data_IF_604407842740
#
_entry.id   IF_604407842740
#
_cell.length_a   1.000
_cell.length_b   1.000
_cell.length_c   1.000
_cell.angle_alpha   90.00
_cell.angle_beta   90.00
_cell.angle_gamma   90.00
#
_symmetry.space_group_name_H-M   'P 1'
#
loop_
_entity.id
_entity.type
_entity.pdbx_description
1 polymer ?
#
# COMPACT_ATOMS: atom_id res chain seq x y z
N UNK A 1 2.77 -39.45 24.17
CA UNK A 1 3.88 -38.35 24.24
C UNK A 1 4.22 -37.82 26.04
N UNK A 2 5.62 -38.20 26.62
CA UNK A 2 5.66 -37.70 27.92
C UNK A 2 5.81 -35.97 27.95
N UNK A 3 4.59 -36.26 28.87
CA UNK A 3 4.84 -34.46 28.79
C UNK A 3 6.05 -33.99 29.95
N UNK A 4 6.61 -33.02 29.22
CA UNK A 4 7.82 -32.10 29.36
C UNK A 4 7.87 -31.63 30.46
N UNK A 5 8.42 -32.26 31.99
CA UNK A 5 8.73 -32.14 33.28
C UNK A 5 9.02 -30.54 33.30
N UNK A 6 10.08 -30.20 32.67
CA UNK A 6 10.85 -29.40 32.41
C UNK A 6 10.24 -28.34 31.86
N UNK A 7 9.61 -28.13 30.58
CA UNK A 7 8.51 -27.42 30.23
C UNK A 7 7.07 -26.72 31.20
N UNK A 8 6.68 -27.64 31.76
CA UNK A 8 5.64 -27.54 32.64
C UNK A 8 6.24 -26.43 33.76
N UNK A 9 7.09 -26.58 34.74
CA UNK A 9 7.98 -26.09 35.23
C UNK A 9 8.36 -24.67 34.94
N UNK A 10 9.15 -24.65 33.56
CA UNK A 10 9.30 -23.26 32.82
C UNK A 10 7.96 -22.34 32.88
N UNK A 11 6.67 -22.90 32.31
CA UNK A 11 5.27 -22.01 32.53
C UNK A 11 4.78 -21.75 33.53
N UNK A 12 5.29 -22.69 34.59
CA UNK A 12 4.85 -22.23 35.97
C UNK A 12 5.38 -20.97 36.50
N UNK A 13 6.47 -20.90 36.26
CA UNK A 13 7.33 -19.82 36.88
C UNK A 13 7.41 -19.15 35.90
N UNK A 14 7.12 -19.21 34.41
CA UNK A 14 7.13 -17.51 33.90
C UNK A 14 5.58 -16.82 34.43
N UNK A 15 4.61 -17.92 34.47
CA UNK A 15 3.27 -17.36 35.61
C UNK A 15 3.73 -16.46 36.50
N UNK A 16 4.15 -17.05 37.39
CA UNK A 16 4.25 -16.83 38.60
C UNK A 16 5.06 -15.84 38.69
N UNK A 17 6.16 -15.36 38.19
CA UNK A 17 7.07 -14.29 37.73
C UNK A 17 6.28 -13.04 36.96
N UNK A 18 5.22 -13.43 36.23
CA UNK A 18 4.11 -12.49 35.51
C UNK A 18 3.26 -11.86 36.50
N UNK A 19 2.29 -13.03 37.48
CA UNK A 19 1.58 -12.04 38.32
C UNK A 19 2.38 -11.31 38.81
N UNK A 20 3.65 -11.55 39.48
CA UNK A 20 4.30 -11.17 40.58
C UNK A 20 4.52 -9.39 39.90
N UNK A 21 4.97 -9.41 38.74
CA UNK A 21 5.16 -8.36 38.11
C UNK A 21 3.63 -7.30 37.61
N UNK A 22 2.82 -7.91 37.31
CA UNK A 22 1.56 -7.36 37.40
C UNK A 22 0.89 -6.84 38.79
N UNK A 23 0.89 -7.18 39.82
CA UNK A 23 0.94 -6.84 41.13
C UNK A 23 1.75 -6.03 41.63
N UNK A 24 2.85 -5.94 41.30
CA UNK A 24 3.69 -4.51 41.29
C UNK A 24 3.26 -3.14 40.76
N UNK A 25 2.35 -2.11 41.34
CA UNK A 25 2.15 -1.09 40.90
C UNK A 25 3.89 -0.26 40.75
N UNK A 26 3.34 -0.12 39.65
CA UNK A 26 4.41 0.74 38.83
C UNK A 26 4.07 2.31 39.04
N UNK A 27 4.73 2.85 40.08
CA UNK A 27 5.00 4.10 40.09
C UNK A 27 5.70 4.99 39.23
N UNK A 28 6.50 4.75 39.16
CA UNK A 28 7.45 5.05 37.69
C UNK A 28 6.94 6.19 36.67
N UNK A 29 5.91 5.32 36.47
CA UNK A 29 4.69 5.95 35.50
C UNK A 29 3.51 7.00 35.61
N UNK A 30 3.09 6.73 37.08
CA UNK A 30 2.43 8.05 37.73
C UNK A 30 2.20 9.27 37.34
N UNK A 31 3.73 10.09 36.86
CA UNK A 31 4.15 11.31 36.70
C UNK A 31 3.99 11.68 35.20
N UNK A 32 3.89 10.53 34.05
CA UNK A 32 3.61 10.57 32.60
C UNK A 32 1.69 10.58 32.73
N UNK A 33 1.32 9.99 33.55
CA UNK A 33 -0.43 9.23 33.38
C UNK A 33 -1.04 10.90 34.15
N UNK A 34 -0.43 11.81 35.04
CA UNK A 34 -0.76 12.76 35.73
C UNK A 34 -0.87 13.88 34.73
N UNK A 35 0.61 13.81 33.76
CA UNK A 35 0.42 14.22 32.57
C UNK A 35 -0.30 14.66 31.89
N UNK A 36 -0.94 13.32 31.21
CA UNK A 36 -2.50 12.73 30.46
C UNK A 36 -3.04 13.61 30.97
N UNK A 37 -3.80 13.05 32.25
CA UNK A 37 -4.65 13.53 32.85
C UNK A 37 -5.18 14.73 32.48
N UNK A 38 -4.06 15.89 32.57
CA UNK A 38 -4.39 17.13 32.59
C UNK A 38 -4.42 17.76 31.04
N UNK A 39 -4.16 17.37 30.41
CA UNK A 39 -4.12 17.27 28.48
C UNK A 39 -5.47 16.95 28.41
N UNK A 40 -5.93 15.37 29.09
CA UNK A 40 -7.39 15.12 28.37
C UNK A 40 -8.72 15.66 29.20
N UNK A 41 -8.44 16.68 30.40
CA UNK A 41 -9.59 17.17 30.79
C UNK A 41 -9.66 18.71 29.77
N UNK A 42 -9.08 19.05 28.66
CA UNK A 42 -8.84 19.96 27.89
C UNK A 42 -10.04 19.79 27.28
N UNK A 43 -10.57 20.84 26.71
CA UNK A 43 -11.80 21.01 26.13
C UNK A 43 -11.53 20.68 24.37
N UNK A 44 -12.00 19.41 23.71
CA UNK A 44 -12.04 18.95 22.48
C UNK A 44 -13.01 19.21 21.25
N UNK A 45 -12.23 20.00 20.73
CA UNK A 45 -13.52 19.93 19.16
C UNK A 45 -12.67 19.95 17.93
N UNK A 46 -12.90 18.60 17.71
CA UNK A 46 -12.66 17.80 16.41
C UNK A 46 -13.93 18.36 15.17
N UNK A 47 -12.80 18.64 13.78
CA UNK A 47 -14.04 18.48 12.60
C UNK A 47 -15.08 17.64 12.83
N UNK A 48 -15.61 18.06 12.07
CA UNK A 48 -17.15 17.10 11.61
C UNK A 48 -16.69 16.11 10.67
N UNK A 49 -16.90 14.48 10.81
CA UNK A 49 -16.29 13.43 9.66
C UNK A 49 -16.82 13.76 8.18
N UNK A 50 -15.84 14.02 7.10
CA UNK A 50 -15.78 14.42 6.14
C UNK A 50 -15.46 12.71 5.32
N UNK A 51 -16.03 11.84 4.23
CA UNK A 51 -15.50 11.55 3.72
C UNK A 51 -14.37 11.60 2.14
N UNK A 52 -13.40 11.35 2.42
CA UNK A 52 -12.18 12.10 1.87
C UNK A 52 -11.57 10.98 0.73
N UNK A 53 -11.14 10.99 0.16
CA UNK A 53 -9.91 10.24 -0.85
C UNK A 53 -8.81 10.43 -2.19
N UNK A 54 -8.17 11.49 -1.25
CA UNK A 54 -7.11 12.13 -1.90
C UNK A 54 -5.87 10.88 -2.19
N UNK A 55 -5.46 9.97 -1.17
CA UNK A 55 -4.73 9.07 -1.38
C UNK A 55 -5.19 8.15 -2.25
N UNK A 56 -6.83 7.80 -2.52
CA UNK A 56 -6.68 6.66 -3.30
C UNK A 56 -7.40 7.27 -4.92
N UNK A 57 -7.85 8.48 -5.04
CA UNK A 57 -7.69 9.48 -6.06
C UNK A 57 -7.11 9.95 -6.66
N UNK A 58 -5.69 10.18 -6.25
CA UNK A 58 -4.62 10.72 -6.95
C UNK A 58 -3.79 8.83 -7.14
N UNK A 59 -3.46 8.21 -6.54
CA UNK A 59 -3.26 6.91 -6.54
C UNK A 59 -3.69 6.25 -8.23
N UNK A 60 -4.74 6.48 -8.06
CA UNK A 60 -5.82 6.13 -9.96
C UNK A 60 -5.50 6.80 -10.84
N UNK A 61 -5.41 8.39 -10.42
CA UNK A 61 -5.07 9.32 -11.61
C UNK A 61 -3.37 9.15 -11.84
N UNK A 62 -2.52 8.54 -10.99
CA UNK A 62 -1.23 8.16 -11.31
C UNK A 62 -1.14 7.31 -12.48
N UNK A 63 -2.19 6.33 -12.98
CA UNK A 63 -2.07 5.29 -13.28
C UNK A 63 -2.44 6.19 -15.32
N UNK A 64 -3.07 7.52 -15.11
CA UNK A 64 -3.42 7.96 -16.23
C UNK A 64 -2.08 8.45 -16.67
N UNK A 65 -1.33 7.85 -18.46
CA UNK A 65 -1.18 9.19 -18.92
C UNK A 65 -0.82 10.29 -18.20
N UNK A 66 -0.11 11.10 -18.46
CA UNK A 66 0.60 12.85 -17.87
C UNK A 66 -0.51 13.46 -18.73
N UNK A 67 -0.70 13.02 -20.64
CA UNK A 67 -1.15 13.98 -21.71
C UNK A 67 -2.80 13.59 -21.32
N UNK A 68 -3.16 12.65 -20.71
CA UNK A 68 -4.38 12.02 -20.68
C UNK A 68 -4.86 13.00 -19.45
N UNK A 69 -4.48 12.80 -18.21
CA UNK A 69 -4.35 13.72 -16.80
C UNK A 69 -4.83 14.93 -17.15
N UNK A 70 -3.83 15.57 -18.63
CA UNK A 70 -4.47 17.23 -18.52
C UNK A 70 -5.64 17.23 -19.67
N UNK A 71 -6.02 16.24 -20.30
CA UNK A 71 -7.14 16.15 -20.80
C UNK A 71 -8.15 16.29 -19.76
N UNK A 72 -8.36 15.14 -18.88
CA UNK A 72 -9.25 14.70 -17.32
C UNK A 72 -9.86 16.24 -16.90
N UNK A 73 -8.02 16.77 -16.41
CA UNK A 73 -8.38 18.41 -15.58
C UNK A 73 -9.32 19.33 -16.56
N UNK A 74 -9.05 19.89 -17.91
CA UNK A 74 -9.06 20.54 -18.95
C UNK A 74 -10.82 20.61 -18.97
N UNK A 75 -11.38 19.20 -19.01
CA UNK A 75 -12.68 18.32 -19.45
C UNK A 75 -13.32 18.50 -17.91
N UNK A 76 -12.80 18.05 -16.51
CA UNK A 76 -13.58 17.43 -15.60
C UNK A 76 -14.94 18.53 -15.40
N UNK A 77 -15.13 20.20 -15.31
CA UNK A 77 -16.26 20.72 -15.42
C UNK A 77 -17.13 21.17 -16.61
N UNK A 78 -16.30 20.57 -17.64
CA UNK A 78 -16.68 20.99 -19.19
C UNK A 78 -18.06 19.59 -19.38
N UNK A 79 -19.54 20.11 -19.71
CA UNK A 79 -19.87 19.16 -20.18
C UNK A 79 -20.08 17.71 -20.93
N UNK A 80 -19.13 18.05 -21.83
CA UNK A 80 -18.67 17.21 -22.70
C UNK A 80 -17.17 16.63 -22.47
N UNK A 81 -16.88 16.74 -21.21
CA UNK A 81 -15.80 15.71 -20.97
C UNK A 81 -14.54 15.83 -21.61
N UNK A 82 -13.63 14.59 -21.78
CA UNK A 82 -12.55 14.41 -22.55
C UNK A 82 -13.35 13.52 -23.88
N UNK A 83 -12.70 13.81 -24.91
CA UNK A 83 -12.97 13.06 -26.71
C UNK A 83 -12.61 12.12 -26.57
N UNK A 84 -13.80 10.71 -26.55
CA UNK A 84 -14.06 9.16 -26.19
C UNK A 84 -12.29 8.80 -27.20
N UNK A 85 -12.36 9.60 -28.21
CA UNK A 85 -11.14 8.82 -28.88
C UNK A 85 -9.60 8.90 -28.17
N UNK A 86 -9.71 9.80 -27.23
CA UNK A 86 -8.91 10.32 -26.33
C UNK A 86 -8.14 9.66 -24.91
N UNK A 87 -9.59 8.54 -24.86
CA UNK A 87 -9.31 7.93 -23.84
C UNK A 87 -8.99 6.50 -23.92
N UNK A 88 -8.07 5.77 -23.47
CA UNK A 88 -7.67 4.25 -24.12
C UNK A 88 -8.24 3.25 -23.04
N UNK A 89 -7.84 2.06 -23.80
CA UNK A 89 -9.10 0.99 -23.24
C UNK A 89 -8.79 0.83 -21.99
N UNK A 90 -7.23 0.58 -21.86
CA UNK A 90 -7.24 0.70 -19.75
C UNK A 90 -8.38 0.95 -18.88
N UNK A 91 -8.26 2.66 -19.66
CA UNK A 91 -8.90 3.28 -18.97
C UNK A 91 -10.49 3.05 -18.58
N UNK A 92 -10.90 2.50 -19.68
CA UNK A 92 -12.17 1.78 -20.12
C UNK A 92 -12.39 0.79 -18.56
N UNK A 93 -11.80 -0.22 -19.32
CA UNK A 93 -11.39 -1.67 -18.65
C UNK A 93 -11.46 -1.09 -16.65
N UNK A 94 -10.16 -0.80 -16.65
CA UNK A 94 -10.44 -0.16 -14.81
C UNK A 94 -11.55 0.88 -14.52
N UNK A 95 -12.44 1.00 -15.35
CA UNK A 95 -13.55 1.53 -14.56
C UNK A 95 -13.34 3.32 -14.16
N UNK A 96 -12.46 3.60 -14.74
CA UNK A 96 -11.52 5.28 -14.40
C UNK A 96 -12.91 6.15 -15.12
N UNK A 97 -13.32 6.03 -16.36
CA UNK A 97 -14.42 6.40 -17.48
C UNK A 97 -15.42 5.71 -17.57
N UNK A 98 -16.56 6.59 -17.78
CA UNK A 98 -17.74 6.08 -18.66
C UNK A 98 -18.44 6.62 -19.57
N UNK A 99 -18.67 6.20 -20.71
CA UNK A 99 -19.42 6.68 -21.77
C UNK A 99 -20.18 7.66 -22.06
N UNK A 100 -20.85 8.91 -22.18
CA UNK A 100 -21.54 9.24 -22.18
C UNK A 100 -21.92 10.30 -23.73
N UNK A 101 -23.12 10.81 -23.62
CA UNK A 101 -23.84 11.16 -25.04
C UNK A 101 -22.88 12.16 -25.99
N UNK A 102 -21.84 12.76 -24.99
CA UNK A 102 -21.15 14.18 -25.49
C UNK A 102 -19.81 13.68 -25.59
N UNK A 103 -19.38 12.70 -24.71
CA UNK A 103 -18.27 12.67 -24.16
C UNK A 103 -17.77 11.54 -23.37
N UNK A 104 -16.67 11.15 -22.93
CA UNK A 104 -15.98 10.45 -21.38
C UNK A 104 -16.17 11.37 -20.82
N UNK A 105 -16.71 10.54 -19.74
CA UNK A 105 -16.42 11.44 -18.03
C UNK A 105 -15.80 10.27 -17.30
N UNK A 106 -15.06 10.34 -15.98
CA UNK A 106 -14.77 9.97 -14.83
C UNK A 106 -15.41 9.56 -14.42
N UNK A 107 -15.74 8.30 -14.09
CA UNK A 107 -16.97 7.54 -13.36
C UNK A 107 -16.43 6.94 -12.09
N UNK A 108 -15.08 6.56 -11.87
CA UNK A 108 -14.03 6.43 -10.33
C UNK A 108 -14.71 7.99 -9.36
N UNK A 109 -15.32 7.65 -8.77
CA UNK A 109 -15.73 7.94 -7.18
C UNK A 109 -14.50 8.75 -6.84
N UNK A 110 -13.32 8.17 -6.69
CA UNK A 110 -12.85 8.20 -5.81
C UNK A 110 -11.20 9.39 -6.23
N UNK A 111 -11.47 9.07 -7.69
CA UNK A 111 -10.95 10.12 -8.78
C UNK A 111 -11.51 11.58 -8.55
N UNK A 112 -12.68 11.37 -9.10
CA UNK A 112 -14.05 12.48 -9.00
C UNK A 112 -13.61 13.08 -7.22
N UNK A 113 -14.07 12.53 -6.25
CA UNK A 113 -13.40 12.95 -4.96
C UNK A 113 -12.25 14.14 -5.03
N UNK A 114 -11.24 13.43 -5.25
CA UNK A 114 -9.49 13.88 -5.39
C UNK A 114 -9.37 14.87 -6.24
N UNK A 115 -10.29 15.36 -7.39
CA UNK A 115 -10.36 16.85 -8.22
C UNK A 115 -11.51 17.39 -7.91
N UNK A 116 -12.68 16.99 -7.34
CA UNK A 116 -13.15 18.12 -6.29
C UNK A 116 -13.05 18.83 -5.37
N UNK A 117 -12.09 17.65 -4.31
CA UNK A 117 -11.52 18.29 -3.51
C UNK A 117 -10.25 19.30 -3.51
N UNK A 118 -9.60 18.98 -4.59
CA UNK A 118 -7.98 19.73 -4.63
C UNK A 118 -7.58 20.38 -5.64
N UNK A 119 -8.48 20.21 -6.98
CA UNK A 119 -8.37 20.95 -7.69
C UNK A 119 -6.92 20.22 -9.00
N UNK A 120 -7.11 20.68 -10.07
CA UNK A 120 -6.59 20.03 -11.10
C UNK A 120 -4.88 20.40 -10.97
N UNK A 121 -4.55 21.73 -10.68
CA UNK A 121 -3.31 22.34 -10.45
C UNK A 121 -2.53 21.28 -8.71
N UNK A 122 -3.95 21.35 -7.59
CA UNK A 122 -3.13 20.39 -6.77
C UNK A 122 -2.50 18.90 -6.64
N UNK A 123 -3.34 18.56 -7.45
CA UNK A 123 -3.44 16.80 -8.14
C UNK A 123 -2.34 16.95 -8.71
N UNK A 124 -1.95 17.85 -9.51
CA UNK A 124 -0.88 17.76 -10.80
C UNK A 124 0.39 18.17 -9.94
N UNK A 125 0.33 18.99 -9.06
CA UNK A 125 1.50 19.34 -7.94
C UNK A 125 2.22 18.02 -7.33
N UNK A 126 0.92 17.50 -6.89
CA UNK A 126 1.29 16.32 -6.03
C UNK A 126 1.82 15.14 -6.97
N UNK A 127 1.42 14.54 -8.02
CA UNK A 127 1.62 13.25 -8.69
C UNK A 127 3.27 13.93 -9.54
N UNK A 128 2.99 15.08 -9.50
CA UNK A 128 4.74 15.03 -9.94
C UNK A 128 6.07 14.95 -8.92
N UNK A 129 5.44 14.26 -7.87
CA UNK A 129 6.27 14.54 -6.82
C UNK A 129 6.29 12.60 -6.84
N UNK A 130 5.65 11.77 -7.15
CA UNK A 130 5.59 10.27 -7.27
C UNK A 130 6.62 9.62 -7.72
N UNK A 131 7.43 8.55 -6.82
CA UNK A 131 8.50 7.85 -6.94
C UNK A 131 8.50 7.28 -8.35
N UNK A 132 9.31 7.20 -8.91
CA UNK A 132 9.08 6.53 -10.26
C UNK A 132 9.38 5.09 -9.93
N UNK A 133 9.66 4.26 -8.89
CA UNK A 133 9.74 3.24 -8.53
C UNK A 133 8.28 2.66 -8.89
N UNK A 134 7.26 3.42 -8.75
CA UNK A 134 5.17 3.34 -9.00
C UNK A 134 5.23 2.51 -10.39
N UNK A 135 6.42 3.04 -11.13
CA UNK A 135 6.07 2.17 -12.63
C UNK A 135 5.74 1.15 -12.79
N UNK A 136 6.46 0.02 -12.00
CA UNK A 136 6.42 -1.22 -11.79
C UNK A 136 4.58 -1.76 -11.79
N UNK A 137 4.19 -1.02 -11.08
CA UNK A 137 2.49 -1.09 -10.39
C UNK A 137 1.70 -0.26 -11.67
N UNK A 138 1.95 0.45 -12.08
CA UNK A 138 1.25 1.38 -13.33
C UNK A 138 1.32 0.97 -14.77
N UNK A 139 2.55 0.17 -15.32
CA UNK A 139 2.29 -0.19 -16.81
C UNK A 139 1.69 -1.73 -16.85
N UNK A 140 1.80 -2.43 -15.46
CA UNK A 140 0.52 -3.94 -15.92
C UNK A 140 -1.24 -3.21 -15.69
N UNK A 141 -1.42 -1.77 -15.41
CA UNK A 141 -2.47 -1.52 -15.65
C UNK A 141 -2.53 -1.01 -16.76
N UNK A 142 -1.69 -0.38 -17.43
CA UNK A 142 -1.64 0.56 -18.59
C UNK A 142 -2.16 -0.49 -19.63
N UNK A 143 -1.56 -1.37 -19.26
CA UNK A 143 -0.83 -3.29 -20.47
C UNK A 143 -2.11 -4.07 -20.19
N UNK A 144 -3.46 -3.70 -19.31
CA UNK A 144 -4.58 -4.83 -19.18
C UNK A 144 -4.56 -6.06 -20.49
N UNK A 145 -4.37 -5.10 -21.74
CA UNK A 145 -4.98 -5.92 -22.80
C UNK A 145 -4.16 -7.03 -22.90
N UNK A 146 -2.87 -6.93 -22.52
CA UNK A 146 -2.05 -8.10 -22.79
C UNK A 146 -2.32 -9.26 -22.40
N UNK A 147 -3.30 -9.44 -21.01
CA UNK A 147 -3.97 -10.84 -20.19
C UNK A 147 -4.87 -11.54 -21.07
N UNK A 148 -5.13 -10.72 -22.35
CA UNK A 148 -5.99 -11.69 -23.27
C UNK A 148 -5.25 -11.85 -24.16
N UNK A 149 -4.14 -11.60 -24.78
CA UNK A 149 -3.47 -12.25 -25.66
C UNK A 149 -2.22 -12.98 -25.25
N UNK A 150 -1.69 -13.18 -23.58
CA UNK A 150 -1.35 -14.33 -22.47
C UNK A 150 -2.61 -15.54 -22.55
N UNK A 151 -3.84 -15.14 -22.26
CA UNK A 151 -4.61 -16.31 -21.75
C UNK A 151 -4.97 -16.92 -23.54
N UNK A 152 -5.24 -16.01 -24.27
CA UNK A 152 -5.44 -16.55 -25.46
C UNK A 152 -3.99 -17.99 -26.23
N UNK A 153 -3.12 -17.44 -25.83
CA UNK A 153 -1.88 -18.09 -26.20
C UNK A 153 -1.90 -19.15 -25.77
N UNK A 154 -2.04 -19.35 -24.15
CA UNK A 154 -2.11 -20.59 -23.04
C UNK A 154 -3.50 -21.44 -23.62
N UNK A 155 -4.56 -21.07 -23.91
CA UNK A 155 -5.54 -21.71 -24.63
C UNK A 155 -5.39 -22.63 -25.99
N UNK A 156 -4.36 -21.84 -27.00
CA UNK A 156 -4.73 -22.33 -28.05
C UNK A 156 -2.92 -23.15 -28.21
N UNK A 157 -2.34 -23.00 -27.59
CA UNK A 157 -1.18 -24.39 -26.53
C UNK A 157 -1.07 -24.79 -25.76
N UNK A 158 -2.49 -25.22 -25.37
CA UNK A 158 -2.60 -26.15 -24.25
C UNK A 158 -2.12 -27.08 -24.27
N UNK A 159 -1.94 -27.85 -24.88
CA UNK A 159 -1.15 -28.89 -25.09
C UNK A 159 0.45 -29.35 -24.62
N UNK A 160 0.90 -28.20 -25.12
CA UNK A 160 2.48 -27.96 -25.24
C UNK A 160 2.82 -27.18 -23.39
N UNK A 161 1.86 -26.83 -23.26
CA UNK A 161 1.86 -25.65 -21.67
C UNK A 161 1.36 -27.35 -20.60
N UNK A 162 0.94 -27.95 -20.87
CA UNK A 162 0.84 -29.16 -19.85
C UNK A 162 1.64 -30.29 -19.94
N UNK A 163 2.72 -30.22 -21.07
CA UNK A 163 3.76 -31.57 -21.05
C UNK A 163 4.78 -30.48 -20.92
N UNK A 164 5.64 -31.29 -19.74
CA UNK A 164 6.78 -30.39 -19.42
C UNK A 164 8.00 -30.22 -20.40
N UNK A 165 8.20 -31.22 -21.15
CA UNK A 165 9.06 -30.63 -22.29
C UNK A 165 9.13 -29.88 -23.19
N UNK A 166 7.78 -29.96 -23.85
CA UNK A 166 7.02 -28.57 -24.52
C UNK A 166 7.21 -27.43 -23.80
N UNK A 167 6.44 -27.58 -22.01
CA UNK A 167 6.92 -25.78 -21.96
C UNK A 167 7.77 -25.41 -21.24
N UNK A 168 9.39 -26.23 -20.80
CA UNK A 168 10.67 -25.50 -20.91
C UNK A 168 10.88 -25.24 -22.11
N UNK A 169 10.84 -25.75 -23.28
CA UNK A 169 11.02 -24.86 -24.52
C UNK A 169 9.96 -23.99 -24.43
N UNK A 170 8.91 -23.64 -24.46
CA UNK A 170 8.15 -22.22 -24.44
C UNK A 170 9.05 -21.57 -23.58
N UNK A 171 9.31 -22.03 -22.11
CA UNK A 171 9.96 -20.82 -21.05
C UNK A 171 11.05 -20.41 -21.69
N UNK A 172 12.19 -21.38 -22.09
CA UNK A 172 13.16 -20.66 -23.20
C UNK A 172 12.79 -19.40 -24.21
N UNK A 173 11.93 -20.08 -25.21
CA UNK A 173 11.40 -19.42 -26.24
C UNK A 173 11.04 -17.90 -25.07
N UNK A 174 10.29 -17.74 -24.47
CA UNK A 174 9.75 -16.37 -23.89
C UNK A 174 10.99 -16.02 -23.15
N UNK A 175 11.38 -16.36 -22.47
CA UNK A 175 13.20 -15.48 -22.00
C UNK A 175 13.49 -15.24 -23.05
N UNK A 176 14.11 -15.72 -24.22
CA UNK A 176 14.91 -14.96 -25.09
C UNK A 176 14.33 -13.73 -25.97
N UNK A 177 12.44 -14.17 -26.24
CA UNK A 177 12.03 -13.34 -26.91
C UNK A 177 9.94 -13.44 -26.62
N UNK A 178 10.40 -12.61 -25.75
CA UNK A 178 8.76 -12.53 -25.05
C UNK A 178 7.42 -12.07 -25.92
N UNK A 179 8.40 -10.88 -26.63
CA UNK A 179 6.96 -9.83 -27.55
C UNK A 179 7.22 -10.31 -28.73
N UNK A 180 8.68 -11.33 -29.41
CA UNK A 180 7.59 -12.41 -30.43
C UNK A 180 7.00 -13.36 -30.30
N UNK A 181 6.82 -14.39 -28.85
CA UNK A 181 6.01 -15.43 -28.61
C UNK A 181 4.84 -14.90 -28.33
N UNK A 182 4.52 -13.71 -27.51
CA UNK A 182 3.00 -13.18 -27.57
C UNK A 182 2.55 -12.40 -28.56
N UNK A 183 3.32 -11.58 -29.60
CA UNK A 183 2.76 -10.61 -30.26
C UNK A 183 2.83 -9.26 -30.12
N UNK A 184 2.81 -9.26 -28.22
CA UNK A 184 2.31 -7.97 -27.89
C UNK A 184 3.74 -7.06 -28.01
N UNK A 185 3.75 -6.06 -28.27
CA UNK A 185 5.19 -5.08 -28.07
C UNK A 185 5.37 -4.23 -27.02
N UNK A 186 6.51 -4.83 -26.23
CA UNK A 186 6.62 -4.22 -24.90
C UNK A 186 6.68 -5.30 -24.09
N UNK A 187 6.09 -6.59 -23.59
CA UNK A 187 6.53 -7.95 -23.35
C UNK A 187 7.75 -8.06 -23.27
N UNK A 188 8.12 -7.68 -22.04
CA UNK A 188 10.01 -7.53 -21.59
C UNK A 188 10.12 -9.21 -20.62
N UNK A 189 9.16 -9.25 -19.79
CA UNK A 189 9.34 -10.44 -19.19
C UNK A 189 9.28 -12.03 -19.80
N UNK A 190 9.35 -13.29 -18.98
CA UNK A 190 8.74 -14.86 -19.11
C UNK A 190 7.05 -15.06 -18.41
N UNK A 191 6.50 -14.04 -19.35
CA UNK A 191 5.08 -13.85 -19.25
C UNK A 191 4.39 -14.97 -19.11
N UNK A 192 4.50 -16.35 -20.06
CA UNK A 192 4.34 -17.65 -19.42
C UNK A 192 4.10 -18.24 -18.50
N UNK A 193 5.08 -17.72 -17.44
CA UNK A 193 5.09 -17.96 -16.45
C UNK A 193 4.24 -17.34 -14.94
N UNK A 194 4.30 -16.38 -15.78
CA UNK A 194 3.61 -15.17 -15.13
C UNK A 194 2.07 -15.51 -15.04
N UNK A 195 1.42 -15.66 -16.52
CA UNK A 195 -0.13 -15.57 -16.15
C UNK A 195 -0.15 -17.40 -16.29
N UNK A 196 0.35 -18.37 -16.51
CA UNK A 196 -0.14 -19.38 -15.63
C UNK A 196 -0.28 -20.07 -14.30
N UNK A 197 0.68 -19.09 -13.53
CA UNK A 197 0.32 -18.96 -12.28
C UNK A 197 -1.01 -18.17 -12.20
N UNK A 198 -1.14 -16.78 -12.68
CA UNK A 198 -2.11 -16.11 -12.22
C UNK A 198 -3.68 -16.93 -12.79
N UNK A 199 -3.44 -17.99 -14.05
CA UNK A 199 -4.86 -19.00 -14.27
C UNK A 199 -4.94 -19.78 -13.08
N UNK A 200 -3.59 -20.49 -12.79
CA UNK A 200 -4.10 -21.54 -11.27
C UNK A 200 -4.73 -20.88 -10.16
N UNK A 201 -3.82 -19.51 -9.98
CA UNK A 201 -4.58 -18.76 -8.81
C UNK A 201 -6.46 -18.39 -9.29
N UNK A 202 -6.26 -17.95 -10.15
CA UNK A 202 -7.81 -17.71 -10.61
C UNK A 202 -8.75 -18.63 -10.65
N UNK A 203 -8.56 -20.25 -11.46
CA UNK A 203 -9.02 -21.30 -10.83
C UNK A 203 -9.49 -21.72 -9.26
N UNK A 204 -8.33 -21.81 -8.61
CA UNK A 204 -8.46 -21.78 -7.14
C UNK A 204 -9.02 -20.77 -6.40
N UNK A 205 -9.52 -19.52 -6.84
CA UNK A 205 -10.46 -18.41 -6.54
C UNK A 205 -9.78 -17.56 -5.02
N UNK A 206 -8.69 -18.12 -4.83
CA UNK A 206 -7.84 -17.34 -3.85
C UNK A 206 -6.55 -16.26 -4.56
N UNK A 207 -6.52 -15.85 -4.22
CA UNK A 207 -5.44 -14.58 -4.51
C UNK A 207 -3.81 -14.96 -4.67
N UNK A 208 -4.07 -15.98 -3.48
CA UNK A 208 -2.47 -16.77 -2.79
C UNK A 208 -2.63 -18.08 -3.13
N UNK A 209 -3.42 -18.43 -3.66
CA UNK A 209 -4.15 -19.44 -4.02
C UNK A 209 -2.62 -20.64 -4.57
N UNK A 210 -1.70 -20.02 -5.27
CA UNK A 210 -0.64 -20.84 -5.62
C UNK A 210 0.69 -19.49 -5.26
N UNK A 211 1.58 -20.28 -5.16
CA UNK A 211 2.90 -19.35 -4.49
C UNK A 211 4.26 -20.24 -4.47
N UNK A 212 5.47 -19.44 -4.36
CA UNK A 212 6.27 -20.18 -4.11
C UNK A 212 6.86 -20.97 -3.41
N UNK A 213 5.54 -21.46 -2.30
CA UNK A 213 5.69 -22.93 -0.99
C UNK A 213 5.46 -24.33 -2.13
N UNK A 214 3.83 -23.42 -2.45
CA UNK A 214 3.51 -24.89 -3.27
C UNK A 214 4.38 -25.18 -4.68
N UNK A 215 5.01 -23.86 -5.27
CA UNK A 215 5.46 -24.28 -6.56
C UNK A 215 6.91 -24.83 -6.31
N UNK A 216 7.30 -24.52 -4.89
CA UNK A 216 8.13 -25.99 -4.35
C UNK A 216 8.46 -26.95 -4.11
N UNK A 217 6.93 -27.58 -3.39
CA UNK A 217 6.76 -28.49 -3.19
C UNK A 217 5.98 -29.19 -4.71
N UNK A 218 5.79 -28.70 -5.86
CA UNK A 218 5.10 -29.33 -7.45
C UNK A 218 6.89 -29.87 -8.43
N UNK A 219 7.83 -29.11 -8.04
CA UNK A 219 8.89 -29.03 -8.42
C UNK A 219 10.25 -29.92 -7.55
N UNK A 220 9.84 -30.11 -6.10
CA UNK A 220 10.72 -30.88 -5.21
C UNK A 220 11.90 -29.57 -4.92
N UNK A 221 11.74 -28.58 -5.96
CA UNK A 221 13.67 -27.36 -5.16
C UNK A 221 12.69 -27.12 -4.14
N UNK A 222 13.66 -26.32 -3.00
CA UNK A 222 13.52 -25.50 -1.40
C UNK A 222 12.58 -23.99 -2.27
N UNK A 223 11.63 -23.57 -1.44
CA UNK A 223 11.37 -22.11 -1.84
C UNK A 223 12.29 -21.18 -1.10
N UNK A 224 13.13 -21.36 -0.45
CA UNK A 224 14.46 -20.94 0.21
C UNK A 224 15.44 -20.79 0.43
N UNK A 225 16.77 -20.75 0.53
CA UNK A 225 18.20 -20.79 0.82
C UNK A 225 18.86 -21.25 -0.08
N UNK A 226 20.20 -21.94 0.13
CA UNK A 226 21.45 -22.89 -0.99
C UNK A 226 20.68 -24.16 -1.59
N UNK A 227 20.10 -23.80 -2.58
CA UNK A 227 19.15 -24.48 -3.85
C UNK A 227 17.71 -24.14 -4.26
N UNK A 228 17.46 -23.38 -3.86
CA UNK A 228 16.12 -22.95 -3.54
C UNK A 228 15.81 -22.15 -5.27
N UNK A 229 14.71 -21.81 -5.72
CA UNK A 229 14.58 -21.04 -6.63
C UNK A 229 14.79 -19.82 -6.83
N UNK A 230 15.63 -18.97 -7.39
CA UNK A 230 15.44 -17.44 -7.97
C UNK A 230 14.59 -17.18 -9.23
N UNK A 231 13.56 -17.19 -8.58
CA UNK A 231 12.58 -16.96 -9.53
C UNK A 231 12.61 -15.33 -10.27
N UNK A 232 13.14 -13.85 -9.59
CA UNK A 232 12.61 -12.73 -9.98
C UNK A 232 13.56 -12.86 -11.10
N UNK A 233 15.09 -13.16 -10.57
CA UNK A 233 16.23 -12.59 -12.20
C UNK A 233 15.42 -13.70 -13.67
N UNK A 234 14.81 -14.64 -12.95
CA UNK A 234 14.28 -15.37 -14.28
C UNK A 234 13.45 -14.85 -15.10
N UNK A 235 12.61 -14.24 -14.58
CA UNK A 235 11.08 -13.84 -14.92
C UNK A 235 11.57 -12.14 -15.48
N UNK A 236 12.64 -11.24 -14.95
CA UNK A 236 13.11 -10.28 -15.37
C UNK A 236 14.06 -10.61 -16.63
N UNK A 237 14.41 -11.79 -16.80
CA UNK A 237 15.51 -11.89 -17.99
C UNK A 237 16.90 -11.47 -17.94
N UNK A 238 17.29 -11.29 -16.00
CA UNK A 238 18.68 -11.03 -15.99
C UNK A 238 19.65 -12.46 -16.06
N UNK A 239 19.03 -13.20 -15.29
CA UNK A 239 19.35 -14.65 -15.27
C UNK A 239 18.63 -16.00 -15.63
N UNK A 240 18.85 -16.60 -16.78
CA UNK A 240 18.42 -18.20 -17.21
C UNK A 240 18.72 -19.43 -15.78
N UNK A 241 17.50 -19.98 -15.58
CA UNK A 241 17.97 -21.03 -14.02
C UNK A 241 19.00 -22.09 -15.28
N UNK A 242 19.25 -22.90 -14.31
CA UNK A 242 19.90 -23.78 -14.89
C UNK A 242 18.91 -24.92 -15.38
N UNK A 243 19.62 -25.86 -16.35
CA UNK A 243 18.59 -26.64 -17.36
C UNK A 243 17.86 -27.91 -15.98
N UNK A 244 19.19 -28.08 -15.34
CA UNK A 244 17.80 -28.56 -13.94
C UNK A 244 16.61 -28.12 -13.35
N UNK A 245 16.74 -27.24 -12.55
CA UNK A 245 15.89 -26.37 -12.43
C UNK A 245 14.88 -25.96 -13.46
N UNK A 246 15.16 -25.46 -14.60
CA UNK A 246 14.17 -25.28 -15.71
C UNK A 246 13.22 -26.64 -15.95
N UNK A 247 13.89 -27.51 -16.48
CA UNK A 247 12.91 -28.99 -16.23
C UNK A 247 12.32 -29.30 -15.04
N UNK A 248 12.80 -29.17 -13.65
CA UNK A 248 12.01 -29.26 -12.74
C UNK A 248 10.77 -28.19 -12.51
N UNK A 249 11.27 -26.84 -12.89
CA UNK A 249 9.92 -25.77 -13.09
C UNK A 249 8.98 -26.42 -14.14
N UNK A 250 9.36 -26.49 -15.29
CA UNK A 250 8.48 -26.80 -16.60
C UNK A 250 7.59 -28.48 -15.86
N UNK A 251 8.10 -29.14 -15.67
CA UNK A 251 7.62 -30.64 -14.80
C UNK A 251 6.31 -30.24 -13.73
N UNK A 252 6.86 -29.28 -12.61
CA UNK A 252 6.02 -28.78 -11.84
C UNK A 252 4.47 -28.11 -11.96
N UNK A 253 4.99 -27.27 -13.28
CA UNK A 253 3.94 -26.67 -13.43
C UNK A 253 2.95 -27.29 -14.29
N UNK A 254 3.71 -27.62 -15.44
CA UNK A 254 2.88 -28.04 -16.18
C UNK A 254 1.95 -29.38 -15.54
N UNK A 255 2.40 -30.30 -14.83
CA UNK A 255 1.69 -30.91 -13.96
C UNK A 255 0.52 -30.44 -13.12
N UNK A 256 1.14 -29.14 -12.24
CA UNK A 256 0.39 -28.82 -11.61
C UNK A 256 -1.04 -28.25 -12.43
N UNK A 257 -0.25 -27.49 -13.56
CA UNK A 257 -1.56 -26.67 -14.36
C UNK A 257 -2.55 -27.80 -15.09
N UNK A 258 -2.43 -28.75 -15.83
CA UNK A 258 -2.67 -29.98 -16.43
C UNK A 258 -3.91 -30.78 -15.64
N UNK A 259 -4.07 -30.46 -14.01
CA UNK A 259 -4.31 -30.73 -13.00
C UNK A 259 -5.36 -30.12 -12.12
N UNK A 260 -5.42 -28.68 -12.10
CA UNK A 260 -5.72 -27.78 -11.85
C UNK A 260 -6.81 -26.84 -13.22
N UNK A 261 -6.21 -26.56 -14.10
CA UNK A 261 -6.94 -25.48 -15.16
C UNK A 261 -7.37 -26.64 -16.23
N UNK A 262 -8.78 -26.76 -16.35
CA UNK A 262 -8.65 -27.79 -17.68
C UNK A 262 -8.97 -26.39 -19.01
N UNK A 263 -8.64 -27.72 -20.38
CA UNK A 263 -8.45 -26.09 -21.16
C UNK A 263 -10.17 -25.75 -21.53
N UNK A 264 -11.23 -26.12 -21.30
CA UNK A 264 -12.47 -25.53 -21.47
C UNK A 264 -12.90 -24.22 -20.15
N UNK A 265 -11.72 -24.09 -19.09
CA UNK A 265 -11.61 -22.95 -18.04
C UNK A 265 -11.21 -22.34 -18.70
N UNK A 266 -10.13 -21.91 -19.42
CA UNK A 266 -8.75 -20.99 -19.64
C UNK A 266 -9.48 -19.55 -20.14
N UNK A 267 -10.07 -19.46 -21.19
CA UNK A 267 -11.06 -18.45 -21.70
C UNK A 267 -12.15 -17.89 -20.66
N UNK A 268 -13.00 -18.27 -19.80
CA UNK A 268 -13.48 -18.18 -18.81
C UNK A 268 -13.14 -17.81 -17.37
N UNK A 269 -11.55 -17.87 -17.36
CA UNK A 269 -10.82 -17.42 -16.40
C UNK A 269 -10.19 -15.90 -16.43
N UNK A 270 -10.49 -15.76 -17.86
CA UNK A 270 -9.50 -13.99 -18.44
C UNK A 270 -9.96 -12.80 -17.36
N UNK A 271 -11.34 -12.67 -17.57
CA UNK A 271 -11.99 -11.41 -16.38
C UNK A 271 -11.82 -11.68 -15.33
N UNK A 272 -11.27 -12.78 -14.65
CA UNK A 272 -11.04 -13.28 -12.87
C UNK A 272 -9.51 -12.99 -12.93
N UNK A 273 -8.80 -13.32 -14.16
CA UNK A 273 -7.01 -13.23 -14.11
C UNK A 273 -6.67 -11.36 -14.13
N UNK A 274 -7.75 -10.34 -15.27
CA UNK A 274 -7.61 -9.12 -15.00
C UNK A 274 -7.90 -8.58 -13.71
N UNK A 275 -9.06 -8.95 -13.37
CA UNK A 275 -9.24 -8.20 -11.77
C UNK A 275 -8.40 -8.62 -10.90
N UNK A 276 -7.33 -9.51 -10.77
CA UNK A 276 -6.20 -9.70 -9.93
C UNK A 276 -5.33 -8.72 -10.15
N UNK A 277 -4.83 -8.67 -12.06
CA UNK A 277 -3.89 -7.74 -11.81
C UNK A 277 -4.19 -6.29 -11.92
N UNK A 278 -5.58 -5.82 -11.58
CA UNK A 278 -5.46 -4.52 -11.27
C UNK A 278 -5.86 -4.89 -9.36
N UNK A 279 -6.13 -5.70 -8.72
CA UNK A 279 -6.17 -5.59 -6.72
C UNK A 279 -5.01 -5.60 -6.55
N UNK A 280 -3.84 -6.61 -7.08
CA UNK A 280 -2.26 -6.82 -6.71
C UNK A 280 -1.94 -5.37 -7.32
N UNK A 281 -2.11 -4.70 -8.05
CA UNK A 281 -0.83 -3.47 -8.95
C UNK A 281 -1.61 -2.32 -7.93
N UNK A 282 -2.99 -2.06 -8.33
CA UNK A 282 -3.48 -1.11 -7.56
C UNK A 282 -4.00 -0.91 -6.30
N UNK A 283 -4.55 -2.04 -6.01
CA UNK A 283 -5.17 -1.81 -4.08
C UNK A 283 -4.24 -2.76 -3.48
N UNK A 284 -3.37 -3.44 -3.99
CA UNK A 284 -2.39 -4.07 -2.51
C UNK A 284 -0.98 -3.28 -2.65
N UNK A 285 -0.32 -2.63 -4.04
CA UNK A 285 0.76 -2.01 -3.63
C UNK A 285 0.99 -0.60 -4.35
N UNK A 286 0.20 -0.16 -5.59
CA UNK A 286 0.37 1.37 -5.30
C UNK A 286 -0.39 1.82 -4.48
N UNK A 287 -1.34 2.03 -4.48
CA UNK A 287 -2.15 2.73 -3.43
C UNK A 287 -1.69 3.06 -1.94
N UNK A 288 -1.17 1.54 -1.43
CA UNK A 288 -1.02 1.62 0.05
C UNK A 288 0.64 2.11 0.26
N UNK A 289 1.41 1.93 -1.28
CA UNK A 289 2.42 2.41 -1.03
C UNK A 289 3.26 3.38 -0.48
N UNK A 290 3.95 2.73 0.53
CA UNK A 290 4.56 3.66 1.57
C UNK A 290 4.94 5.11 1.48
N UNK A 291 5.91 4.98 0.22
CA UNK A 291 6.66 6.27 -0.48
C UNK A 291 5.98 7.10 -0.70
N UNK A 292 4.52 6.83 -1.48
CA UNK A 292 3.69 7.34 -2.09
C UNK A 292 2.65 8.23 -0.64
N UNK A 293 3.04 9.78 -0.78
CA UNK A 293 2.99 10.67 0.79
C UNK A 293 2.08 11.49 0.23
N UNK A 294 0.49 11.71 -0.54
CA UNK A 294 0.26 12.60 -1.34
C UNK A 294 -0.35 13.85 -0.15
N UNK A 295 -0.33 13.57 0.69
CA UNK A 295 -0.52 13.90 2.10
C UNK A 295 0.43 15.27 2.74
N UNK A 296 1.34 15.09 2.99
CA UNK A 296 2.53 15.56 3.24
C UNK A 296 3.01 16.45 2.09
N UNK A 297 3.03 15.73 0.97
CA UNK A 297 3.03 16.85 -0.56
C UNK A 297 2.76 18.09 -0.63
N UNK A 298 1.03 17.91 -0.35
CA UNK A 298 0.18 18.85 -0.34
C UNK A 298 0.40 19.60 0.81
N UNK A 299 1.02 19.42 2.27
CA UNK A 299 1.47 20.03 3.28
C UNK A 299 2.51 21.35 3.21
N UNK A 300 3.66 20.53 2.33
CA UNK A 300 5.20 20.94 2.02
C UNK A 300 4.64 22.11 0.84
N UNK A 301 3.73 21.50 -0.58
CA UNK A 301 3.41 22.76 -1.13
C UNK A 301 2.99 24.01 -0.94
N UNK A 302 2.09 23.79 0.43
CA UNK A 302 1.27 25.04 0.60
C UNK A 302 2.22 25.91 1.74
N UNK A 303 3.11 25.15 2.59
CA UNK A 303 3.87 25.56 3.02
C UNK A 303 5.05 26.71 2.18
N UNK A 304 5.37 25.97 1.19
CA UNK A 304 6.49 26.49 0.69
C UNK A 304 5.55 27.90 -0.04
N UNK A 305 4.55 27.15 -0.53
CA UNK A 305 3.41 28.94 -1.46
C UNK A 305 3.41 30.13 -0.17
N UNK A 306 3.04 29.59 0.56
CA UNK A 306 2.82 30.38 1.89
C UNK A 306 4.22 31.12 2.49
N UNK A 307 5.25 30.77 2.24
CA UNK A 307 7.03 31.34 2.53
C UNK A 307 6.62 31.16 3.94
N UNK A 308 6.12 29.69 4.49
CA UNK A 308 6.43 29.38 6.17
C UNK A 308 7.53 28.41 6.78
N UNK A 309 8.99 29.39 7.13
CA UNK A 309 9.93 28.04 7.63
C UNK A 309 9.31 26.91 8.35
N UNK A 310 9.56 25.67 8.13
CA UNK A 310 9.37 24.51 8.51
C UNK A 310 10.37 23.63 8.38
N UNK A 311 11.00 22.60 9.36
CA UNK A 311 11.66 21.14 9.25
C UNK A 311 11.09 20.28 8.54
N UNK A 312 11.46 19.90 7.24
CA UNK A 312 11.26 18.80 6.83
C UNK A 312 10.90 17.76 7.70
N UNK A 313 10.42 16.86 7.08
CA UNK A 313 9.94 15.24 7.66
C UNK A 313 10.96 14.56 8.32
N UNK A 314 10.89 14.25 9.81
CA UNK A 314 11.72 13.63 10.40
C UNK A 314 11.28 12.62 11.65
N UNK A 315 11.53 12.02 11.95
CA UNK A 315 11.28 10.69 12.88
C UNK A 315 11.43 11.27 14.65
N UNK A 316 10.56 11.79 15.04
CA UNK A 316 10.34 11.42 16.61
C UNK A 316 10.45 10.50 17.42
N UNK A 317 11.05 10.81 18.54
CA UNK A 317 11.58 9.19 19.21
C UNK A 317 10.42 10.00 20.45
N UNK A 318 9.74 8.71 20.93
CA UNK A 318 8.57 8.65 21.65
C UNK A 318 9.19 8.16 23.34
N UNK A 319 8.42 8.84 24.22
CA UNK A 319 9.23 8.57 25.56
C UNK A 319 9.28 7.00 26.05
N UNK A 320 8.37 6.33 25.45
CA UNK A 320 8.63 5.01 25.68
C UNK A 320 10.13 4.11 25.87
N UNK A 321 10.58 4.80 24.29
CA UNK A 321 11.65 4.57 23.95
C UNK A 321 13.08 4.88 24.89
N UNK A 322 12.48 6.44 25.05
CA UNK A 322 13.25 7.19 26.11
C UNK A 322 13.60 6.33 27.48
N UNK A 323 12.29 5.81 27.89
CA UNK A 323 12.47 5.26 29.19
C UNK A 323 12.77 3.71 28.89
N UNK A 324 12.43 2.97 27.80
CA UNK A 324 13.48 1.49 27.74
C UNK A 324 14.69 1.63 27.23
N UNK A 325 14.93 2.62 27.05
CA UNK A 325 16.50 2.58 26.62
C UNK A 325 16.75 1.55 25.39
N UNK A 326 15.94 1.49 24.43
CA UNK A 326 15.79 0.30 23.59
C UNK A 326 16.34 0.75 21.61
N UNK A 327 17.13 1.92 22.08
CA UNK A 327 17.65 2.80 20.91
C UNK A 327 16.65 3.45 20.17
N UNK A 328 17.35 3.98 18.98
CA UNK A 328 17.00 4.99 18.15
C UNK A 328 15.80 4.48 17.19
N UNK A 329 15.75 3.01 17.29
CA UNK A 329 14.92 2.08 16.34
C UNK A 329 13.38 1.59 16.37
N UNK A 330 13.05 1.93 17.75
CA UNK A 330 12.09 1.03 17.98
C UNK A 330 10.85 2.43 18.13
N UNK A 331 10.07 2.13 17.75
CA UNK A 331 8.68 2.92 17.67
C UNK A 331 8.88 4.91 17.46
N UNK A 332 9.51 5.29 16.60
CA UNK A 332 9.24 6.42 16.11
C UNK A 332 8.50 6.93 14.93
N UNK A 333 7.97 7.89 15.15
CA UNK A 333 6.96 8.70 14.28
C UNK A 333 7.32 9.81 13.42
N UNK A 334 7.00 9.86 12.56
CA UNK A 334 7.37 11.11 11.14
C UNK A 334 6.75 12.09 11.60
N UNK A 335 6.92 13.51 11.37
CA UNK A 335 6.35 14.64 11.46
C UNK A 335 7.11 15.80 10.68
N UNK A 336 6.40 16.33 10.05
CA UNK A 336 6.58 18.15 10.15
C UNK A 336 6.63 18.74 11.04
N UNK A 337 7.69 19.88 10.97
CA UNK A 337 7.57 20.68 12.23
C UNK A 337 7.78 22.03 11.71
N UNK A 338 6.41 22.82 12.59
CA UNK A 338 6.00 24.55 11.81
C UNK A 338 6.61 25.05 13.06
N UNK A 339 7.00 26.01 13.70
CA UNK A 339 7.21 26.80 14.56
C UNK A 339 7.26 25.59 15.97
N UNK A 340 6.09 25.75 17.01
CA UNK A 340 6.12 25.01 18.13
C UNK A 340 5.31 23.55 17.84
N UNK A 341 4.53 22.98 16.54
CA UNK A 341 3.78 22.45 16.21
C UNK A 341 4.18 21.06 15.19
N UNK A 342 3.92 20.27 15.70
CA UNK A 342 4.54 18.79 14.99
C UNK A 342 3.08 18.53 13.72
N UNK A 343 3.06 18.29 12.68
CA UNK A 343 2.26 18.44 11.72
C UNK A 343 2.38 16.25 11.26
N UNK A 344 1.56 15.45 11.63
CA UNK A 344 1.39 14.21 11.12
C UNK A 344 0.15 14.16 9.97
N UNK A 345 0.44 13.01 9.87
CA UNK A 345 -0.57 12.32 8.34
C UNK A 345 -0.95 11.48 8.19
N UNK A 346 -2.69 10.73 7.58
CA UNK A 346 -2.55 9.53 7.62
C UNK A 346 -4.18 9.33 6.66
N UNK A 347 -3.93 8.63 5.89
CA UNK A 347 -5.21 8.21 4.69
C UNK A 347 -6.00 6.66 6.24
N UNK A 348 -6.91 6.45 6.08
CA UNK A 348 -7.41 5.32 6.68
C UNK A 348 -9.20 5.04 5.43
N UNK A 349 -9.20 4.05 4.80
CA UNK A 349 -10.42 3.60 4.13
C UNK A 349 -10.79 2.10 4.67
N UNK A 350 -11.89 1.85 4.12
CA UNK A 350 -12.90 0.95 4.51
C UNK A 350 -12.71 0.12 5.69
N UNK A 351 -12.45 -0.90 6.27
CA UNK A 351 -12.50 -1.32 7.66
C UNK A 351 -11.23 -1.09 8.64
N UNK A 352 -10.15 -0.16 7.95
CA UNK A 352 -9.33 0.18 8.49
C UNK A 352 -8.88 1.22 9.52
N UNK A 353 -9.69 2.03 9.94
CA UNK A 353 -10.10 3.71 10.46
C UNK A 353 -10.01 3.29 11.95
N UNK A 354 -10.34 1.77 12.42
CA UNK A 354 -10.40 1.37 14.50
C UNK A 354 -8.77 1.31 14.12
N UNK A 355 -8.03 0.76 13.50
CA UNK A 355 -6.63 0.25 13.74
C UNK A 355 -5.46 1.52 13.73
N UNK A 356 -6.06 2.50 12.55
CA UNK A 356 -5.56 3.83 12.56
C UNK A 356 -5.75 4.45 13.63
N UNK A 357 -7.19 4.74 14.37
CA UNK A 357 -7.33 5.42 15.25
C UNK A 357 -6.59 5.14 16.84
N UNK A 358 -6.49 3.25 16.64
CA UNK A 358 -5.49 2.99 18.18
C UNK A 358 -4.07 3.69 17.76
N UNK A 359 -3.52 3.15 16.42
CA UNK A 359 -2.13 3.37 15.95
C UNK A 359 -2.00 5.29 16.36
N UNK A 360 -2.57 6.02 15.72
CA UNK A 360 -2.02 7.46 15.90
C UNK A 360 -2.68 7.46 17.25
N UNK A 361 -3.42 7.42 18.33
CA UNK A 361 -3.66 7.64 19.55
C UNK A 361 -2.26 7.56 20.78
N UNK A 362 -1.92 5.96 19.75
CA UNK A 362 -0.43 5.58 20.76
C UNK A 362 0.36 6.54 20.77
N UNK A 363 0.27 7.29 19.24
CA UNK A 363 1.76 8.61 18.84
C UNK A 363 1.45 9.63 19.57
N UNK A 364 0.41 10.00 19.49
CA UNK A 364 0.29 11.48 19.88
C UNK A 364 0.68 11.22 21.65
N UNK A 365 0.11 10.61 22.45
CA UNK A 365 0.32 10.20 23.97
C UNK A 365 2.19 9.41 23.81
N UNK A 366 2.70 9.57 22.60
CA UNK A 366 3.89 8.96 23.10
C UNK A 366 4.70 9.99 23.12
N UNK A 367 4.64 11.23 21.89
CA UNK A 367 5.47 12.06 21.47
C UNK A 367 5.30 13.16 22.35
N UNK A 368 3.94 13.43 22.56
CA UNK A 368 3.62 14.67 23.70
C UNK A 368 4.74 14.82 24.60
N UNK A 369 5.08 13.82 25.19
CA UNK A 369 5.80 13.58 26.64
C UNK A 369 7.09 13.50 26.53
N UNK A 370 8.56 13.95 26.82
CA UNK A 370 9.75 13.34 26.86
C UNK A 370 10.00 12.74 28.38
N UNK A 371 10.61 11.49 28.44
CA UNK A 371 11.56 11.07 29.69
C UNK A 371 12.84 11.45 29.35
N UNK A 372 13.32 11.91 30.92
CA UNK A 372 14.55 12.25 31.06
C UNK A 372 15.48 10.97 31.88
N UNK A 373 16.01 10.65 31.33
CA UNK A 373 16.80 9.03 31.86
C UNK A 373 17.98 9.76 32.91
N UNK A 374 18.54 11.00 33.16
CA UNK A 374 19.79 11.36 34.33
C UNK A 374 18.72 12.55 34.95
N UNK A 375 17.71 12.54 35.00
CA UNK A 375 16.82 13.16 36.44
C UNK A 375 15.58 12.30 36.75
N UNK A 376 15.24 10.81 35.67
CA UNK A 376 14.28 10.03 35.65
C UNK A 376 13.15 10.73 35.93
N UNK A 377 12.32 11.68 35.68
CA UNK A 377 11.18 12.36 35.15
C UNK A 377 10.64 12.62 34.10
N UNK A 378 9.35 12.43 33.94
CA UNK A 378 8.63 12.80 32.53
C UNK A 378 8.45 14.62 32.79
N UNK A 379 8.75 14.77 31.35
CA UNK A 379 8.16 16.47 31.32
C UNK A 379 7.32 16.42 29.78
N UNK A 380 6.61 17.19 29.42
CA UNK A 380 5.97 17.62 27.98
C UNK A 380 7.38 17.89 27.47
N UNK A 381 7.10 17.42 25.79
CA UNK A 381 8.05 17.63 25.07
C UNK A 381 8.85 19.06 24.66
N UNK A 382 9.97 19.58 25.09
CA UNK A 382 10.79 20.57 24.76
C UNK A 382 10.47 21.15 23.11
N UNK A 383 9.57 21.89 22.89
CA UNK A 383 9.60 22.91 22.00
C UNK A 383 8.78 21.92 21.24
N UNK A 384 7.57 21.65 21.70
CA UNK A 384 6.59 20.97 20.89
C UNK A 384 5.38 21.69 21.89
N UNK A 385 4.38 22.36 21.63
CA UNK A 385 3.43 22.65 22.47
C UNK A 385 2.08 22.32 21.44
N UNK A 386 1.95 21.83 20.17
CA UNK A 386 0.73 21.26 19.53
C UNK A 386 1.36 20.11 18.56
N UNK A 387 -0.12 19.45 18.23
CA UNK A 387 0.06 17.98 17.58
C UNK A 387 -1.15 18.67 16.80
N UNK A 388 -0.57 18.12 15.33
CA UNK A 388 -1.14 18.53 14.25
C UNK A 388 -1.24 17.24 13.56
N UNK A 389 -2.56 16.91 13.20
CA UNK A 389 -2.75 15.87 11.82
C UNK A 389 -3.71 15.78 11.01
N UNK A 390 -3.41 15.70 9.66
CA UNK A 390 -3.98 15.80 8.34
C UNK A 390 -4.56 14.32 8.34
N UNK A 391 -6.07 14.33 7.72
CA UNK A 391 -6.65 12.83 8.20
C UNK A 391 -7.13 12.71 6.46
N UNK A 392 -7.08 11.67 6.14
CA UNK A 392 -7.82 11.72 4.41
C UNK A 392 -8.48 10.00 4.82
N UNK A 393 -9.51 9.54 3.90
CA UNK A 393 -10.44 8.78 3.88
C UNK A 393 -11.77 8.24 5.01
N UNK A 394 -12.21 7.34 5.21
CA UNK A 394 -13.36 7.29 5.74
C UNK A 394 -13.51 7.29 7.48
N UNK A 395 -13.03 8.64 7.80
CA UNK A 395 -12.66 8.76 8.99
C UNK A 395 -14.57 9.23 10.26
N UNK A 396 -14.83 8.32 11.02
CA UNK A 396 -15.91 8.73 11.77
C UNK A 396 -16.25 10.18 12.96
N UNK A 397 -17.36 11.02 13.09
CA UNK A 397 -16.93 11.44 14.19
C UNK A 397 -16.60 10.65 15.64
N UNK A 398 -16.76 9.54 15.90
CA UNK A 398 -15.95 8.72 16.80
C UNK A 398 -14.66 8.81 16.59
N UNK A 399 -14.06 8.30 15.39
CA UNK A 399 -12.51 8.30 15.34
C UNK A 399 -12.36 9.18 15.60
N UNK A 400 -12.62 10.79 15.35
CA UNK A 400 -11.56 12.46 15.12
C UNK A 400 -12.15 12.74 16.52
N UNK A 401 -12.81 12.22 17.43
CA UNK A 401 -13.29 12.50 18.72
C UNK A 401 -12.33 11.87 19.60
N UNK A 402 -12.08 10.13 18.88
CA UNK A 402 -11.02 9.35 20.15
C UNK A 402 -9.67 10.09 19.65
N UNK A 403 -9.54 10.64 18.72
CA UNK A 403 -8.07 11.09 18.57
C UNK A 403 -7.68 12.72 18.46
N UNK A 404 -8.88 13.53 18.73
CA UNK A 404 -8.48 14.66 19.94
C UNK A 404 -8.50 14.39 21.44
N UNK A 405 -9.43 13.46 21.98
CA UNK A 405 -9.16 12.84 23.13
C UNK A 405 -7.87 11.97 23.46
N UNK A 406 -7.15 11.80 22.62
CA UNK A 406 -5.87 11.11 22.41
C UNK A 406 -4.74 12.19 22.47
N UNK A 407 -4.90 13.23 22.19
CA UNK A 407 -3.49 14.73 22.27
C UNK A 407 -3.60 14.92 21.26
N UNK A 408 -4.13 14.58 20.21
CA UNK A 408 -4.19 15.44 19.09
C UNK A 408 -5.14 16.88 19.17
N UNK A 409 -4.17 17.71 19.16
CA UNK A 409 -4.56 18.97 19.40
C UNK A 409 -5.54 19.90 18.09
N UNK A 410 -5.17 19.70 16.61
CA UNK A 410 -5.69 20.10 15.86
C UNK A 410 -5.49 18.73 14.69
N UNK A 411 -6.61 18.41 14.20
CA UNK A 411 -7.25 18.22 13.36
C UNK A 411 -7.88 18.41 12.26
N UNK A 412 -7.20 18.47 10.90
CA UNK A 412 -7.33 18.41 9.73
C UNK A 412 -7.92 17.58 8.24
N UNK A 413 -8.95 18.07 7.39
CA UNK A 413 -8.86 17.36 5.71
C UNK A 413 -7.86 18.31 5.07
N UNK A 414 -7.99 17.52 3.84
CA UNK A 414 -6.70 18.17 3.02
C UNK A 414 -6.97 19.33 2.30
N UNK A 415 -8.14 19.66 2.31
CA UNK A 415 -8.85 20.94 1.72
C UNK A 415 -8.80 22.31 2.78
N UNK A 416 -8.25 21.27 4.25
CA UNK A 416 -8.22 22.26 4.87
C UNK A 416 -6.55 22.77 5.66
N UNK A 417 -5.54 22.47 5.00
CA UNK A 417 -4.69 22.63 5.13
C UNK A 417 -4.02 23.65 4.97
N UNK A 418 -4.51 24.70 4.01
CA UNK A 418 -4.23 26.50 4.06
C UNK A 418 -4.56 26.73 5.39
N UNK A 419 -5.76 26.81 6.10
CA UNK A 419 -6.08 27.52 6.94
C UNK A 419 -5.44 27.10 7.98
N UNK A 420 -4.63 25.31 8.62
CA UNK A 420 -4.55 25.06 9.49
C UNK A 420 -2.74 25.94 9.44
N UNK A 421 -2.11 25.76 8.48
CA UNK A 421 -0.72 27.01 8.01
C UNK A 421 -1.23 28.57 7.94
N UNK A 422 -2.28 29.42 7.89
CA UNK A 422 -2.53 30.39 8.61
C UNK A 422 -2.30 30.27 9.78
N UNK A 423 -2.62 29.23 10.50
CA UNK A 423 -3.10 29.38 12.23
C UNK A 423 -1.55 29.46 13.03
N UNK A 424 -0.38 28.54 12.20
CA UNK A 424 0.67 28.47 12.42
C UNK A 424 1.73 29.28 12.54
#
# INVERSE_FOLDING_TARGET
MKSDQGLSSAIASLAQDLAQALQRRKTELDPVWALMQIDYAKPHNPPKAKNTSVRRGLGKLLVLEPQLRQLVYAGYNKPTGVHVDNVPQYAWDLGFFKKSLVGAKVADKEIDGALALLGATACETVLQKAPQSMSIWINPLRDLGRVDAHVEFIENHYDQVTDPDSLEQLLVQCFNDPAGLSGVAGDEKVWIYEIMISLLKAKSGRLQGYGLAQLATDTGVPDFGAGGFVIPPFIQREKMLSPERLQALATGLAKRFAQNVSHSDIGKLRTKVEQWVIKENLEDRLIPYRNFEPLLWLLEAELTKQGKPYSPKVPYIGWVNEYAGTGKNSATTPFVKVGSTLIHWKSAHASHPNDKTKELSARARSVKYQYHPATKTFTPRAGVTQLALIVDGDWSDRHLQTLSSSGWDIIVYPDEIPQLINQL
#
